data_IF_460004739663
#
_entry.id   IF_460004739663
#
_cell.length_a   1.000
_cell.length_b   1.000
_cell.length_c   1.000
_cell.angle_alpha   90.00
_cell.angle_beta   90.00
_cell.angle_gamma   90.00
#
_symmetry.space_group_name_H-M   'P 1'
#
loop_
_entity.id
_entity.type
_entity.pdbx_description
1 polymer ?
#
# COMPACT_ATOMS: atom_id res chain seq x y z
N UNK A 1 11.75 -1.17 22.98
CA UNK A 1 11.50 -0.71 21.50
C UNK A 1 12.66 -1.27 20.78
N UNK A 2 12.35 -1.90 19.82
CA UNK A 2 13.25 -2.41 18.58
C UNK A 2 13.80 -1.06 18.42
N UNK A 3 15.28 -1.07 18.34
CA UNK A 3 16.15 0.07 17.96
C UNK A 3 15.74 -0.19 15.85
N UNK A 4 16.17 1.09 15.58
CA UNK A 4 16.47 1.23 14.04
C UNK A 4 14.82 0.89 13.46
N UNK A 5 13.78 0.71 14.19
CA UNK A 5 12.63 0.84 13.59
C UNK A 5 11.61 1.93 13.79
N UNK A 6 10.33 2.41 12.66
CA UNK A 6 9.15 2.99 13.01
C UNK A 6 8.23 2.11 13.51
N UNK A 7 7.58 2.72 14.44
CA UNK A 7 6.27 1.74 14.69
C UNK A 7 4.79 2.14 14.17
N UNK A 8 4.32 1.42 13.00
CA UNK A 8 2.86 2.17 12.45
C UNK A 8 1.71 1.61 13.40
N UNK A 9 1.16 2.42 14.49
CA UNK A 9 0.29 1.42 15.77
C UNK A 9 -0.67 1.36 15.10
N UNK A 10 -1.55 1.63 14.05
CA UNK A 10 -2.86 1.28 13.28
C UNK A 10 -2.97 -0.35 13.05
N UNK A 11 -1.58 -0.56 12.21
CA UNK A 11 -1.17 -2.23 12.03
C UNK A 11 -0.87 -2.85 12.58
N UNK A 12 -0.32 -2.42 14.34
CA UNK A 12 0.91 -3.12 14.54
C UNK A 12 1.98 -3.39 14.13
N UNK A 13 2.62 -2.69 13.15
CA UNK A 13 3.61 -3.23 11.88
C UNK A 13 4.70 -2.55 12.50
N UNK A 14 6.21 -2.93 12.60
CA UNK A 14 7.66 -2.92 12.49
C UNK A 14 7.99 -2.67 11.09
N UNK A 15 8.02 -1.32 10.73
CA UNK A 15 9.19 -0.82 9.58
C UNK A 15 10.62 -0.49 9.81
N UNK A 16 11.96 -1.28 9.15
CA UNK A 16 13.09 -0.93 9.59
C UNK A 16 13.55 0.04 9.16
N UNK A 17 14.18 0.69 9.78
CA UNK A 17 15.08 2.29 9.58
C UNK A 17 15.42 2.18 8.14
N UNK A 18 15.08 3.30 7.14
CA UNK A 18 15.69 3.15 5.27
C UNK A 18 15.19 1.84 4.83
N UNK A 19 14.21 1.04 5.35
CA UNK A 19 13.45 0.12 4.63
C UNK A 19 12.22 0.09 4.51
N UNK A 20 11.40 -0.80 2.98
CA UNK A 20 10.08 -0.83 3.23
C UNK A 20 9.31 -2.15 4.07
N UNK A 21 7.71 -1.73 4.08
CA UNK A 21 7.13 -2.95 4.36
C UNK A 21 5.76 -3.10 3.38
N UNK A 22 5.91 -3.73 2.87
CA UNK A 22 4.36 -4.40 1.75
C UNK A 22 3.44 -5.05 2.68
N UNK A 23 2.45 -4.24 3.74
CA UNK A 23 1.23 -5.30 4.71
C UNK A 23 0.42 -6.10 3.41
N UNK A 24 0.21 -7.13 3.78
CA UNK A 24 -0.61 -7.91 3.21
C UNK A 24 -1.77 -8.32 4.27
N UNK A 25 -2.90 -8.86 3.59
CA UNK A 25 -4.47 -9.81 4.50
C UNK A 25 -4.23 -8.25 5.83
N UNK A 26 -4.30 -7.09 5.21
CA UNK A 26 -4.52 -6.23 5.62
C UNK A 26 -6.50 -5.78 4.97
N UNK A 27 -7.62 -5.83 5.68
CA UNK A 27 -8.95 -5.47 5.01
C UNK A 27 -8.76 -4.12 4.68
N UNK A 28 -9.16 -3.59 3.41
CA UNK A 28 -8.91 -2.25 2.95
C UNK A 28 -7.61 -1.35 2.77
N UNK A 29 -6.87 -2.34 3.19
CA UNK A 29 -5.06 -1.39 2.90
C UNK A 29 -4.33 -1.82 2.00
N UNK A 30 -4.03 -1.29 1.11
CA UNK A 30 -2.81 -1.83 0.11
C UNK A 30 -1.61 -0.54 -0.12
N UNK A 31 -0.87 -0.81 0.57
CA UNK A 31 0.20 0.48 0.32
C UNK A 31 1.85 -0.35 0.57
N UNK A 32 2.33 0.80 0.18
CA UNK A 32 3.78 0.65 0.69
C UNK A 32 4.59 1.49 1.99
N UNK A 33 4.92 0.90 3.22
CA UNK A 33 5.36 1.93 3.93
C UNK A 33 6.93 1.83 4.13
N UNK A 34 7.03 2.88 4.45
CA UNK A 34 8.64 3.31 4.27
C UNK A 34 9.04 3.48 5.53
N UNK A 35 10.11 3.28 6.67
CA UNK A 35 10.53 4.20 7.64
C UNK A 35 11.92 4.80 6.68
N UNK A 36 11.73 6.53 6.83
CA UNK A 36 12.65 6.90 6.86
C UNK A 36 13.71 7.55 8.02
N UNK A 37 14.78 7.70 7.91
CA UNK A 37 15.96 8.03 8.79
C UNK A 37 15.92 8.60 9.69
N UNK A 38 15.00 9.75 9.92
CA UNK A 38 14.14 10.81 10.93
C UNK A 38 12.85 9.95 11.20
N UNK A 39 12.86 9.00 11.37
CA UNK A 39 11.71 7.76 12.12
C UNK A 39 10.31 8.19 11.35
N UNK A 40 10.17 8.99 10.07
CA UNK A 40 8.69 9.22 9.64
C UNK A 40 8.32 8.07 8.77
N UNK A 41 7.36 7.70 8.93
CA UNK A 41 6.60 6.75 8.08
C UNK A 41 6.01 7.49 7.03
N UNK A 42 6.63 6.77 5.94
CA UNK A 42 6.19 7.17 4.63
C UNK A 42 5.10 6.41 3.96
N UNK A 43 4.00 6.39 3.96
CA UNK A 43 3.00 5.59 3.67
C UNK A 43 2.38 5.82 2.16
N UNK A 44 2.59 5.22 1.03
CA UNK A 44 2.05 5.00 -0.04
C UNK A 44 0.73 4.00 -0.51
N UNK A 45 -0.36 4.92 -0.95
CA UNK A 45 -1.36 3.89 -1.00
C UNK A 45 -1.58 3.76 -2.71
N UNK A 46 -2.34 3.02 -3.05
CA UNK A 46 -2.61 2.48 -4.42
C UNK A 46 -3.15 4.13 -5.22
N UNK A 47 -2.63 4.46 -6.28
CA UNK A 47 -2.98 5.30 -7.00
C UNK A 47 -4.85 6.26 -6.99
N UNK A 48 -5.10 7.33 -6.68
CA UNK A 48 -5.97 7.57 -7.28
C UNK A 48 -6.51 7.84 -8.98
N UNK A 49 -7.16 7.00 -9.43
CA UNK A 49 -7.36 6.75 -10.98
C UNK A 49 -8.91 7.20 -11.35
N UNK A 50 -8.57 8.38 -12.09
CA UNK A 50 -10.12 8.60 -12.60
C UNK A 50 -10.85 7.38 -13.36
N UNK A 51 -12.31 7.23 -13.28
CA UNK A 51 -13.32 6.45 -14.02
C UNK A 51 -13.15 6.99 -15.67
N UNK A 52 -12.33 6.28 -16.35
CA UNK A 52 -13.18 6.80 -17.97
C UNK A 52 -14.53 5.85 -18.32
N UNK A 53 -15.20 6.78 -19.34
CA UNK A 53 -16.23 5.91 -19.92
C UNK A 53 -15.67 4.89 -20.48
N UNK A 54 -17.00 3.82 -20.59
CA UNK A 54 -16.99 2.03 -20.51
C UNK A 54 -15.40 1.58 -19.94
N UNK A 55 -14.93 1.74 -18.96
CA UNK A 55 -14.49 1.10 -18.47
C UNK A 55 -14.75 0.77 -16.86
N UNK A 56 -14.17 -0.03 -16.30
CA UNK A 56 -14.12 -0.50 -14.74
C UNK A 56 -12.86 -0.52 -14.19
N UNK A 57 -13.12 -0.61 -12.79
CA UNK A 57 -12.15 -1.17 -11.93
C UNK A 57 -12.18 -2.28 -11.18
N UNK A 58 -11.35 -3.27 -11.16
CA UNK A 58 -11.59 -4.55 -10.22
C UNK A 58 -11.56 -4.22 -9.35
N UNK A 59 -11.70 -5.52 -8.08
CA UNK A 59 -11.23 -5.35 -6.79
C UNK A 59 -10.28 -5.31 -6.72
N UNK A 60 -9.73 -4.45 -5.36
CA UNK A 60 -8.25 -4.93 -4.71
C UNK A 60 -8.11 -6.03 -4.14
N UNK A 61 -7.09 -6.64 -4.36
CA UNK A 61 -6.92 -8.09 -3.80
C UNK A 61 -5.31 -8.00 -2.74
N UNK A 62 -6.16 -8.09 -1.19
CA UNK A 62 -5.32 -7.60 0.20
C UNK A 62 -4.13 -8.96 0.15
N UNK A 63 -4.49 -9.75 -0.03
CA UNK A 63 -3.34 -11.03 -0.13
C UNK A 63 -2.23 -10.49 -1.06
N UNK A 64 -2.36 -9.66 -1.83
CA UNK A 64 -1.06 -9.42 -2.15
C UNK A 64 -0.37 -8.18 -1.64
N UNK A 65 0.95 -8.00 -1.67
CA UNK A 65 1.86 -6.77 -1.47
C UNK A 65 1.13 -5.72 -2.47
N UNK A 66 1.81 -4.58 -2.16
CA UNK A 66 2.14 -3.54 -3.18
C UNK A 66 3.20 -2.92 -4.24
N UNK A 67 2.48 -2.97 -5.59
CA UNK A 67 1.09 -2.28 -5.65
C UNK A 67 0.04 -3.49 -6.59
N UNK A 68 0.75 -4.64 -6.42
CA UNK A 68 0.15 -6.03 -6.86
C UNK A 68 -1.66 -5.96 -6.66
N UNK A 69 -1.92 -5.05 -5.01
CA UNK A 69 -2.93 -5.93 -4.31
C UNK A 69 -4.11 -4.47 -4.73
N UNK A 70 -3.14 -3.49 -5.71
CA UNK A 70 -4.23 -2.15 -6.07
C UNK A 70 -5.23 -2.72 -7.52
N UNK A 71 -6.64 -2.15 -7.49
CA UNK A 71 -7.50 -2.32 -8.05
C UNK A 71 -7.11 -1.78 -9.52
N UNK A 72 -7.39 -2.46 -10.50
CA UNK A 72 -6.80 -2.11 -11.84
C UNK A 72 -8.16 -1.57 -13.10
N UNK A 73 -7.63 -0.87 -13.54
CA UNK A 73 -8.88 -0.15 -14.53
C UNK A 73 -8.32 -0.71 -16.22
N UNK A 74 -9.81 -1.47 -16.05
CA UNK A 74 -10.07 -2.12 -17.64
C UNK A 74 -10.92 -1.41 -18.18
N UNK A 75 -10.80 -1.35 -19.46
CA UNK A 75 -11.49 -0.50 -20.48
C UNK A 75 -11.63 -1.79 -21.78
N UNK A 76 -12.73 -2.30 -21.74
CA UNK A 76 -12.96 -3.04 -22.98
C UNK A 76 -13.41 -2.96 -24.42
N UNK A 77 -12.86 -1.75 -24.59
CA UNK A 77 -12.20 -1.12 -25.80
C UNK A 77 -10.82 -0.45 -25.88
N UNK A 78 -9.77 -0.42 -25.33
CA UNK A 78 -9.26 0.42 -25.19
C UNK A 78 -8.05 -0.16 -27.06
#
# INVERSE_FOLDING_TARGET
>A
ALTDHCYYEELGLSVPLNDFVYPVNQTDFCANVYCREDYVLMIKHCDRMQLAHGCYFTDNNYTLPYPQCCAQLVCENA
#
